data_IF_579422289122
#
_entry.id   IF_579422289122
#
_cell.length_a   1.000
_cell.length_b   1.000
_cell.length_c   1.000
_cell.angle_alpha   90.00
_cell.angle_beta   90.00
_cell.angle_gamma   90.00
#
_symmetry.space_group_name_H-M   'P 1'
#
loop_
_entity.id
_entity.type
_entity.pdbx_description
1 polymer ?
#
# COMPACT_ATOMS: atom_id res chain seq x y z
N UNK A 1 -2.93 36.66 -0.29
CA UNK A 1 -1.52 36.17 0.07
C UNK A 1 -1.62 34.42 -0.98
N UNK A 2 -0.50 34.81 -2.08
CA UNK A 2 -0.09 33.99 -3.28
C UNK A 2 0.26 32.59 -2.39
N UNK A 3 -0.66 31.43 -2.94
CA UNK A 3 -0.29 29.49 -2.02
C UNK A 3 0.75 29.42 -2.83
N UNK A 4 1.98 28.58 -1.91
CA UNK A 4 2.87 28.32 -2.40
C UNK A 4 2.69 26.79 -2.80
N UNK A 5 1.91 25.98 -1.81
CA UNK A 5 1.59 24.71 -2.25
C UNK A 5 0.42 24.40 -2.92
N UNK A 6 -0.55 25.45 -3.11
CA UNK A 6 -1.81 25.38 -3.77
C UNK A 6 -2.59 24.93 -2.54
N UNK A 7 -2.60 24.60 -1.43
CA UNK A 7 -3.09 24.18 -0.24
C UNK A 7 -3.38 25.56 0.07
N UNK A 8 -4.21 25.89 0.90
CA UNK A 8 -4.40 26.80 2.57
C UNK A 8 -3.69 25.72 3.69
N UNK A 9 -3.48 27.16 4.28
CA UNK A 9 -3.09 26.84 6.04
C UNK A 9 -3.68 25.09 7.12
N UNK A 10 -5.50 25.32 6.62
CA UNK A 10 -5.90 24.35 7.41
C UNK A 10 -5.56 22.91 6.89
N UNK A 11 -5.54 23.27 4.98
CA UNK A 11 -5.57 21.60 4.45
C UNK A 11 -3.47 21.07 4.53
N UNK A 12 -2.86 22.14 4.76
CA UNK A 12 -1.40 21.80 5.45
C UNK A 12 -1.33 21.91 6.40
N UNK A 13 -2.33 22.02 7.40
CA UNK A 13 -2.11 21.41 9.32
C UNK A 13 -2.86 20.13 9.23
N UNK A 14 -3.67 19.67 8.02
CA UNK A 14 -4.59 17.83 8.32
C UNK A 14 -3.16 17.40 7.51
N UNK A 15 -2.71 17.81 6.77
CA UNK A 15 -1.79 16.94 6.22
C UNK A 15 -0.60 16.61 6.96
N UNK A 16 -0.05 17.51 7.78
CA UNK A 16 0.70 17.17 8.76
C UNK A 16 0.70 16.49 9.85
N UNK A 17 -0.86 16.62 10.38
CA UNK A 17 -1.27 15.53 11.29
C UNK A 17 -1.51 14.00 10.56
N UNK A 18 -2.13 13.68 9.26
CA UNK A 18 -2.11 12.81 8.34
C UNK A 18 -0.47 11.74 8.71
N UNK A 19 0.40 13.20 8.29
CA UNK A 19 1.96 12.60 8.29
C UNK A 19 2.53 12.01 9.54
N UNK A 20 2.20 12.75 10.68
CA UNK A 20 2.86 12.61 12.33
C UNK A 20 1.90 11.44 12.37
N UNK A 21 1.01 10.97 12.43
CA UNK A 21 0.19 9.40 12.86
C UNK A 21 0.78 8.82 12.10
N UNK A 22 0.87 9.08 10.76
CA UNK A 22 1.70 7.73 9.65
C UNK A 22 2.98 7.77 10.49
N UNK A 23 3.78 8.64 10.98
CA UNK A 23 4.83 8.33 11.66
C UNK A 23 4.82 7.83 12.99
N UNK A 24 3.84 8.06 13.66
CA UNK A 24 3.80 7.61 15.02
C UNK A 24 3.42 6.21 15.09
N UNK A 25 2.34 5.87 13.90
CA UNK A 25 1.96 4.43 13.65
C UNK A 25 3.20 3.41 13.34
N UNK A 26 4.08 4.46 12.15
CA UNK A 26 5.11 3.04 12.13
C UNK A 26 6.46 2.64 13.15
N UNK A 27 6.12 3.52 14.47
CA UNK A 27 6.47 3.38 15.14
C UNK A 27 6.33 2.67 16.46
N UNK A 28 4.76 2.70 16.27
CA UNK A 28 3.73 2.26 17.46
C UNK A 28 3.46 0.49 16.64
N UNK A 29 3.45 0.47 15.64
CA UNK A 29 2.87 -0.89 15.07
C UNK A 29 4.25 -1.85 14.98
N UNK A 30 3.97 -2.73 15.68
CA UNK A 30 5.29 -3.72 15.93
C UNK A 30 4.23 -5.59 15.32
N UNK A 31 3.75 -5.47 15.19
CA UNK A 31 3.74 -7.05 14.86
C UNK A 31 2.63 -7.31 13.91
N UNK A 32 2.09 -8.39 12.91
CA UNK A 32 1.27 -8.53 12.12
C UNK A 32 -0.12 -8.85 12.81
N UNK A 33 -1.25 -8.20 12.73
CA UNK A 33 -2.60 -8.22 12.77
C UNK A 33 -2.54 -7.53 14.44
N UNK A 34 -1.98 -6.32 14.57
CA UNK A 34 -1.82 -6.09 15.24
C UNK A 34 -2.87 -4.87 15.77
N UNK A 35 -3.54 -4.76 17.19
CA UNK A 35 -4.81 -4.17 17.29
C UNK A 35 -4.69 -2.98 17.42
N UNK A 36 -3.62 -2.06 17.11
CA UNK A 36 -2.78 -0.79 17.26
C UNK A 36 -3.26 -0.30 15.89
N UNK A 37 -3.12 -0.91 14.58
CA UNK A 37 -3.56 -0.86 13.76
C UNK A 37 -5.10 -0.04 13.22
N UNK A 38 -6.05 -0.76 13.95
CA UNK A 38 -7.43 -0.35 13.86
C UNK A 38 -7.17 1.13 14.40
N UNK A 39 -6.68 1.09 16.01
CA UNK A 39 -6.43 2.84 16.43
C UNK A 39 -5.87 3.84 15.85
N UNK A 40 -4.99 3.50 14.67
CA UNK A 40 -4.17 4.32 14.10
C UNK A 40 -4.81 4.91 13.10
N UNK A 41 -5.46 4.00 12.14
CA UNK A 41 -6.65 3.98 11.36
C UNK A 41 -7.63 5.12 11.28
N UNK A 42 -8.12 4.53 12.50
CA UNK A 42 -9.48 5.35 13.07
C UNK A 42 -9.11 6.61 13.56
N UNK A 43 -7.91 7.27 13.93
CA UNK A 43 -7.61 8.48 14.42
C UNK A 43 -7.11 9.11 13.22
N UNK A 44 -6.77 8.40 12.13
CA UNK A 44 -6.46 8.92 10.91
C UNK A 44 -7.28 9.44 10.02
N UNK A 45 -8.84 8.77 10.29
CA UNK A 45 -9.72 8.97 9.48
C UNK A 45 -10.26 10.60 9.99
N UNK A 46 -10.12 11.25 10.63
CA UNK A 46 -10.40 12.32 11.45
C UNK A 46 -9.77 13.56 10.86
N UNK A 47 -8.58 13.77 10.70
CA UNK A 47 -8.32 14.72 9.78
C UNK A 47 -8.56 14.34 8.33
N UNK A 48 -8.63 13.04 7.87
CA UNK A 48 -9.47 12.85 6.33
C UNK A 48 -10.80 13.30 6.43
N UNK A 49 -11.26 13.02 7.46
CA UNK A 49 -12.96 13.46 6.96
C UNK A 49 -13.19 15.03 7.28
N UNK A 50 -11.68 15.61 7.76
CA UNK A 50 -11.76 17.04 8.01
C UNK A 50 -11.90 17.78 6.85
N UNK A 51 -10.46 17.02 6.08
CA UNK A 51 -9.81 18.21 5.07
C UNK A 51 -10.81 17.29 3.72
N UNK A 52 -11.56 16.31 3.28
CA UNK A 52 -12.72 15.97 3.09
C UNK A 52 -14.01 16.93 2.84
N UNK A 53 -13.98 17.27 3.94
CA UNK A 53 -15.38 18.09 4.36
C UNK A 53 -15.12 19.71 3.97
N UNK A 54 -13.74 20.14 4.56
CA UNK A 54 -12.84 21.38 4.18
C UNK A 54 -13.54 21.49 2.22
N UNK A 55 -12.75 20.92 2.06
CA UNK A 55 -12.75 20.60 0.23
C UNK A 55 -14.04 20.62 -0.39
N UNK A 56 -14.79 19.60 0.17
CA UNK A 56 -16.69 19.12 -0.57
C UNK A 56 -17.56 20.81 -0.04
N UNK A 57 -17.37 21.70 1.00
CA UNK A 57 -17.31 22.74 1.26
C UNK A 57 -17.23 24.03 0.52
N UNK A 58 -15.58 24.17 0.86
CA UNK A 58 -14.79 25.35 -0.07
C UNK A 58 -15.67 25.28 -1.63
N UNK A 59 -15.80 24.15 -2.49
CA UNK A 59 -16.11 23.98 -3.67
C UNK A 59 -14.97 24.18 -4.49
N UNK A 60 -14.34 22.43 -4.58
CA UNK A 60 -13.02 22.17 -5.09
C UNK A 60 -12.48 23.06 -6.32
N UNK A 61 -13.02 24.14 -6.72
CA UNK A 61 -12.74 25.31 -8.38
C UNK A 61 -11.45 26.14 -7.15
N UNK A 62 -10.97 26.16 -6.03
CA UNK A 62 -9.79 26.80 -5.60
C UNK A 62 -8.75 25.92 -5.19
N UNK A 63 -8.97 24.49 -5.30
CA UNK A 63 -7.69 23.46 -5.52
C UNK A 63 -6.95 23.36 -6.44
N UNK A 64 -8.02 23.35 -8.31
CA UNK A 64 -7.37 23.00 -9.09
C UNK A 64 -6.48 23.33 -9.88
N UNK A 65 -5.21 23.96 -8.99
CA UNK A 65 -3.98 24.37 -9.37
C UNK A 65 -2.92 22.66 -9.64
N UNK A 66 -2.05 22.82 -10.54
CA UNK A 66 -1.13 21.54 -10.41
C UNK A 66 -0.41 21.64 -9.43
N UNK A 67 -0.03 22.74 -8.60
CA UNK A 67 0.70 22.59 -7.14
C UNK A 67 -0.52 21.88 -6.06
N UNK A 68 -1.55 21.92 -6.25
CA UNK A 68 -2.52 21.28 -4.74
C UNK A 68 -2.05 19.86 -5.36
N UNK A 69 -2.36 19.34 -6.26
CA UNK A 69 -2.18 17.84 -6.87
C UNK A 69 -0.46 17.82 -6.47
N UNK A 70 0.26 18.37 -6.91
CA UNK A 70 1.64 17.97 -6.46
C UNK A 70 1.84 18.12 -5.16
N UNK A 71 1.34 18.69 -4.35
CA UNK A 71 1.44 18.86 -2.92
C UNK A 71 0.79 17.20 -2.23
N UNK A 72 -0.58 16.94 -2.62
CA UNK A 72 -1.53 16.12 -2.46
C UNK A 72 -0.73 15.03 -2.74
N UNK A 73 0.30 14.55 -3.99
CA UNK A 73 0.77 13.63 -4.28
C UNK A 73 2.05 13.02 -3.37
N UNK A 74 2.77 14.52 -3.25
CA UNK A 74 4.24 14.78 -2.18
C UNK A 74 3.95 13.83 -0.65
N UNK A 75 2.60 14.59 -0.25
CA UNK A 75 2.26 14.02 1.37
C UNK A 75 2.17 12.75 1.05
N UNK A 76 1.25 11.97 0.13
CA UNK A 76 1.51 10.80 -0.06
C UNK A 76 1.98 9.77 -0.34
N UNK A 77 3.09 10.21 -0.96
CA UNK A 77 4.54 9.73 -0.86
C UNK A 77 5.07 9.58 0.14
N UNK A 78 5.60 10.59 0.85
CA UNK A 78 5.91 10.68 2.14
C UNK A 78 5.24 9.49 3.10
N UNK A 79 3.45 10.12 3.29
CA UNK A 79 3.27 8.54 4.29
C UNK A 79 3.42 7.34 3.56
N UNK A 80 4.15 7.14 2.44
CA UNK A 80 4.10 5.79 2.17
C UNK A 80 5.53 5.27 2.74
N UNK A 81 6.73 6.11 2.11
CA UNK A 81 7.86 6.28 2.39
C UNK A 81 8.10 5.87 4.18
N UNK A 82 7.31 6.64 5.10
CA UNK A 82 6.99 6.39 6.25
C UNK A 82 6.71 4.97 6.72
N UNK A 83 5.95 4.55 6.17
CA UNK A 83 5.34 3.12 6.71
C UNK A 83 6.21 1.80 5.57
N UNK A 84 6.47 1.75 4.48
CA UNK A 84 7.27 1.20 3.78
C UNK A 84 8.49 0.36 4.45
N UNK A 85 9.61 0.78 5.28
CA UNK A 85 10.01 -0.15 6.15
C UNK A 85 9.40 -0.72 7.03
N UNK A 86 8.43 -0.30 7.59
CA UNK A 86 7.73 -0.70 8.76
C UNK A 86 7.36 -2.51 8.77
N UNK A 87 6.82 -3.02 9.92
CA UNK A 87 6.37 -4.42 10.20
C UNK A 87 5.42 -4.50 9.08
N UNK A 88 5.39 -5.75 8.30
CA UNK A 88 4.02 -5.88 7.19
C UNK A 88 2.71 -5.93 8.84
N UNK A 89 1.74 -5.33 8.18
CA UNK A 89 0.97 -5.30 9.25
C UNK A 89 -0.48 -6.81 8.96
N UNK A 90 -0.11 -7.32 7.86
CA UNK A 90 -0.91 -8.48 7.18
C UNK A 90 -0.17 -9.45 7.31
N UNK A 91 -0.66 -10.92 7.73
CA UNK A 91 0.51 -11.97 7.20
C UNK A 91 0.21 -12.18 5.65
N UNK A 92 -0.99 -11.84 4.91
CA UNK A 92 -1.42 -12.42 3.60
C UNK A 92 0.20 -12.11 3.14
N UNK A 93 0.90 -11.03 3.50
CA UNK A 93 2.63 -10.55 2.59
C UNK A 93 3.20 -11.98 2.32
N UNK A 94 3.31 -12.83 3.40
CA UNK A 94 4.11 -13.86 3.27
C UNK A 94 3.58 -14.76 2.59
N UNK A 95 1.89 -14.99 2.61
CA UNK A 95 1.36 -16.06 1.50
C UNK A 95 2.33 -15.31 0.11
N UNK A 96 1.93 -14.25 -0.21
CA UNK A 96 2.54 -13.52 -1.27
C UNK A 96 4.14 -14.51 -1.80
N UNK A 97 5.05 -13.95 -0.77
CA UNK A 97 6.74 -14.57 -1.04
C UNK A 97 6.52 -15.67 -1.02
N UNK A 98 5.38 -16.50 -0.42
CA UNK A 98 5.17 -18.34 -0.49
C UNK A 98 5.06 -18.54 -1.87
N UNK A 99 3.91 -18.23 -2.26
CA UNK A 99 3.31 -18.66 -3.87
C UNK A 99 4.37 -18.37 -4.92
N UNK A 100 5.37 -16.96 -4.83
CA UNK A 100 6.23 -17.02 -5.42
C UNK A 100 7.47 -18.08 -5.49
N UNK A 101 7.53 -18.00 -4.41
CA UNK A 101 8.61 -19.31 -4.58
C UNK A 101 8.29 -20.89 -4.91
N UNK A 102 7.14 -21.05 -4.39
CA UNK A 102 6.64 -22.57 -4.88
C UNK A 102 6.70 -22.25 -6.54
N UNK A 103 5.99 -20.99 -6.99
CA UNK A 103 6.46 -21.22 -8.71
C UNK A 103 7.71 -21.25 -8.88
N UNK A 104 8.82 -20.58 -8.12
CA UNK A 104 9.66 -20.79 -8.56
C UNK A 104 10.82 -21.95 -8.72
N UNK A 105 9.90 -22.52 -7.87
CA UNK A 105 10.52 -23.95 -7.82
C UNK A 105 9.88 -25.33 -8.96
N UNK A 106 8.92 -24.75 -9.78
CA UNK A 106 8.24 -25.05 -10.57
C UNK A 106 7.22 -25.87 -10.60
N UNK A 107 6.51 -25.60 -8.89
CA UNK A 107 5.37 -26.11 -8.67
C UNK A 107 4.00 -25.24 -8.79
N UNK A 108 3.01 -25.75 -9.49
CA UNK A 108 1.80 -25.10 -9.06
C UNK A 108 1.33 -24.52 -7.81
N UNK A 109 0.91 -23.60 -7.23
CA UNK A 109 0.43 -23.63 -6.29
C UNK A 109 -1.05 -23.31 -5.87
N UNK A 110 -1.62 -23.36 -6.86
CA UNK A 110 -3.33 -24.04 -6.51
C UNK A 110 -3.39 -25.67 -6.16
N UNK A 111 -1.95 -26.42 -6.20
CA UNK A 111 -2.64 -27.65 -5.77
C UNK A 111 -1.77 -27.99 -4.33
N UNK A 112 -1.54 -27.26 -3.38
CA UNK A 112 -1.06 -27.68 -2.19
C UNK A 112 -0.99 -26.99 -1.43
N UNK A 113 -1.33 -27.13 -0.08
CA UNK A 113 -1.57 -26.06 1.03
C UNK A 113 0.24 -26.32 1.48
N UNK A 114 0.58 -24.82 1.61
CA UNK A 114 2.05 -24.33 2.56
C UNK A 114 2.55 -25.63 3.40
N UNK A 115 1.42 -26.19 4.19
CA UNK A 115 1.62 -27.07 5.11
C UNK A 115 2.67 -28.76 4.62
N UNK A 116 1.39 -29.12 3.09
CA UNK A 116 1.94 -29.95 2.35
C UNK A 116 3.57 -30.91 2.30
N UNK A 117 3.32 -31.69 2.60
CA UNK A 117 4.44 -32.75 2.53
C UNK A 117 5.64 -32.40 1.47
N UNK A 118 5.11 -32.69 0.11
CA UNK A 118 5.98 -31.97 -1.22
C UNK A 118 6.27 -30.48 -1.16
N UNK A 119 5.77 -29.36 -0.55
CA UNK A 119 5.95 -28.21 -0.19
C UNK A 119 7.76 -28.24 1.00
N UNK A 120 7.86 -29.32 1.58
CA UNK A 120 8.37 -29.04 2.96
C UNK A 120 9.94 -28.83 2.49
N UNK A 121 10.40 -29.18 1.15
CA UNK A 121 12.04 -28.49 1.50
C UNK A 121 11.90 -27.26 1.16
N UNK A 122 11.21 -26.38 0.86
CA UNK A 122 10.75 -25.04 0.34
C UNK A 122 10.67 -24.21 1.61
N UNK A 123 10.05 -24.86 3.07
CA UNK A 123 10.05 -24.29 4.25
C UNK A 123 11.13 -23.77 4.59
N UNK A 124 11.41 -22.59 5.21
CA UNK A 124 12.62 -21.68 5.62
C UNK A 124 12.00 -21.04 7.32
N UNK A 125 12.44 -20.39 8.03
CA UNK A 125 12.20 -19.74 9.04
C UNK A 125 11.90 -18.59 9.11
N UNK A 126 12.00 -18.00 7.73
CA UNK A 126 11.50 -16.27 7.70
C UNK A 126 10.29 -15.99 7.39
N UNK A 127 9.58 -17.08 6.65
CA UNK A 127 9.06 -16.45 5.82
C UNK A 127 7.75 -17.49 6.51
N UNK A 128 7.96 -18.98 6.20
CA UNK A 128 6.62 -19.91 6.38
C UNK A 128 6.14 -20.15 7.63
N UNK A 129 7.12 -19.56 9.03
CA UNK A 129 5.99 -19.62 10.02
C UNK A 129 4.68 -18.51 9.94
N UNK A 130 5.12 -17.66 9.31
CA UNK A 130 4.18 -16.35 9.23
C UNK A 130 3.19 -16.35 8.08
N UNK A 131 2.83 -17.27 7.36
CA UNK A 131 2.01 -17.56 5.72
C UNK A 131 0.43 -17.75 6.70
N UNK A 132 -0.27 -17.43 6.32
CA UNK A 132 -1.62 -17.16 6.82
C UNK A 132 -2.24 -18.45 6.24
N UNK A 133 -3.01 -19.14 6.60
CA UNK A 133 -3.86 -20.39 6.35
C UNK A 133 -3.09 -21.64 5.66
N UNK A 134 -1.85 -21.77 6.30
CA UNK A 134 -0.72 -22.20 6.14
C UNK A 134 -1.54 -23.95 5.65
N UNK A 135 -2.30 -24.55 6.84
CA UNK A 135 -2.53 -25.63 6.85
C UNK A 135 -3.96 -26.20 6.28
N UNK A 136 -4.99 -25.09 5.74
CA UNK A 136 -6.46 -25.32 5.44
C UNK A 136 -6.54 -25.02 3.94
N UNK A 137 -5.28 -24.43 3.03
CA UNK A 137 -5.88 -23.48 2.16
C UNK A 137 -4.73 -23.11 1.20
N UNK A 138 -4.95 -23.76 -0.59
CA UNK A 138 -4.08 -23.70 -1.09
C UNK A 138 -4.12 -22.27 -1.49
N UNK A 139 -3.43 -21.73 -2.66
CA UNK A 139 -3.90 -20.06 -3.17
C UNK A 139 -4.63 -19.71 -3.65
N UNK A 140 -5.69 -18.98 -3.69
CA UNK A 140 -6.93 -17.92 -3.55
C UNK A 140 -6.71 -16.80 -4.17
N UNK A 141 -5.16 -16.49 -4.81
CA UNK A 141 -5.01 -15.67 -5.84
C UNK A 141 -5.17 -15.68 -6.99
N UNK A 142 -5.98 -14.95 -7.76
CA UNK A 142 -5.64 -14.80 -9.13
C UNK A 142 -4.33 -14.92 -10.17
N UNK A 143 -4.70 -15.32 -11.51
CA UNK A 143 -3.36 -15.75 -12.00
C UNK A 143 -2.44 -14.48 -12.36
N UNK A 144 -3.18 -13.61 -12.63
CA UNK A 144 -2.44 -12.42 -12.83
C UNK A 144 -1.53 -11.70 -11.13
N UNK A 145 -2.11 -12.04 -10.25
CA UNK A 145 -1.71 -11.33 -9.27
C UNK A 145 -0.33 -12.59 -8.55
N UNK A 146 -0.28 -14.05 -9.06
CA UNK A 146 0.78 -15.08 -9.03
C UNK A 146 1.57 -15.02 -9.79
N UNK A 147 1.75 -14.08 -11.10
CA UNK A 147 2.57 -13.82 -12.06
C UNK A 147 3.55 -12.57 -11.54
N UNK A 148 3.20 -11.66 -10.58
CA UNK A 148 3.62 -10.76 -9.81
C UNK A 148 4.50 -10.84 -8.62
N UNK A 149 3.77 -12.02 -7.97
CA UNK A 149 4.45 -12.57 -6.93
C UNK A 149 5.57 -13.20 -7.10
N UNK A 150 5.18 -14.11 -7.92
CA UNK A 150 6.55 -14.98 -8.75
C UNK A 150 7.69 -13.83 -9.48
N UNK A 151 7.19 -12.87 -9.77
CA UNK A 151 8.39 -11.91 -10.85
C UNK A 151 9.04 -10.69 -9.33
N UNK A 152 8.12 -10.89 -8.68
CA UNK A 152 8.91 -10.11 -7.96
C UNK A 152 10.09 -11.20 -6.26
N UNK A 153 9.47 -12.13 -6.20
CA UNK A 153 10.48 -12.74 -5.66
C UNK A 153 11.70 -13.39 -6.52
N UNK A 154 11.29 -13.80 -7.58
CA UNK A 154 12.84 -13.30 -8.30
C UNK A 154 13.96 -12.23 -8.55
N UNK A 155 13.47 -10.97 -7.63
CA UNK A 155 14.49 -10.03 -7.38
C UNK A 155 14.51 -10.42 -6.45
N UNK A 156 13.94 -10.17 -4.98
CA UNK A 156 14.14 -10.40 -3.60
C UNK A 156 12.90 -11.14 -2.94
N UNK A 157 13.00 -12.21 -2.37
CA UNK A 157 11.67 -12.69 -1.31
C UNK A 157 12.18 -11.76 0.14
N UNK A 158 12.60 -10.54 0.14
CA UNK A 158 12.50 -9.54 1.41
C UNK A 158 10.91 -9.33 1.38
N UNK A 159 9.98 -9.25 2.42
CA UNK A 159 8.98 -8.33 2.77
C UNK A 159 8.73 -7.22 2.04
N UNK A 160 9.92 -6.13 2.07
CA UNK A 160 10.20 -5.06 1.78
C UNK A 160 10.14 -4.69 0.00
N UNK A 161 10.73 -5.70 -1.18
CA UNK A 161 10.59 -6.06 -2.35
C UNK A 161 9.18 -5.99 -2.71
N UNK A 162 7.98 -6.54 -1.78
CA UNK A 162 6.66 -7.39 -2.29
C UNK A 162 6.22 -5.99 -1.89
N UNK A 163 6.16 -5.31 -0.54
CA UNK A 163 5.72 -3.73 -0.15
C UNK A 163 6.08 -2.93 -1.52
N UNK A 164 7.30 -2.80 -1.98
CA UNK A 164 7.80 -1.46 -2.96
C UNK A 164 7.04 -2.12 -3.83
N UNK A 165 7.09 -3.22 -4.78
CA UNK A 165 6.53 -3.84 -5.38
C UNK A 165 4.82 -3.01 -5.66
N UNK A 166 4.35 -3.10 -4.81
CA UNK A 166 2.74 -2.92 -4.63
C UNK A 166 2.80 -1.48 -4.51
N UNK A 167 3.54 -0.75 -3.72
CA UNK A 167 3.42 1.57 -4.22
C UNK A 167 4.20 1.49 -5.39
N UNK A 168 4.73 0.42 -6.27
CA UNK A 168 4.77 0.75 -7.61
C UNK A 168 3.44 0.68 -8.55
N UNK A 169 3.21 -0.37 -8.46
CA UNK A 169 2.27 -0.83 -8.77
C UNK A 169 0.62 0.67 -8.45
N UNK A 170 0.49 0.93 -7.32
CA UNK A 170 0.14 2.51 -6.50
C UNK A 170 -0.15 3.78 -7.48
N UNK A 171 1.79 3.73 -7.67
CA UNK A 171 2.24 4.57 -8.29
C UNK A 171 1.52 4.59 -9.73
N UNK A 172 1.90 3.66 -10.52
CA UNK A 172 1.17 3.16 -11.86
C UNK A 172 -0.07 3.33 -12.08
N UNK A 173 -1.14 3.54 -10.94
CA UNK A 173 -2.01 2.99 -11.17
C UNK A 173 -2.81 4.88 -11.10
N UNK A 174 -1.99 5.58 -10.34
CA UNK A 174 -2.31 6.90 -10.64
C UNK A 174 -1.68 7.56 -11.57
N UNK A 175 -0.86 7.56 -11.93
CA UNK A 175 0.12 7.90 -13.45
C UNK A 175 -1.30 7.50 -14.41
N UNK A 176 -1.76 6.61 -14.51
CA UNK A 176 -2.61 5.95 -15.82
C UNK A 176 -4.04 6.70 -15.47
N UNK A 177 -4.56 6.85 -14.42
CA UNK A 177 -5.57 7.83 -14.11
C UNK A 177 -5.45 8.85 -14.90
N UNK A 178 -4.22 9.88 -14.14
CA UNK A 178 -3.88 10.70 -14.73
C UNK A 178 -4.01 11.02 -16.63
N UNK A 179 -3.14 9.94 -16.67
CA UNK A 179 -2.68 9.78 -18.40
C UNK A 179 -4.21 9.75 -18.88
N UNK A 180 -5.39 8.87 -18.28
CA UNK A 180 -6.97 8.92 -18.90
C UNK A 180 -7.41 10.08 -18.67
N UNK A 181 -7.09 10.99 -17.87
CA UNK A 181 -8.00 12.24 -17.61
C UNK A 181 -7.49 12.96 -18.77
N UNK A 182 -6.15 12.93 -19.16
CA UNK A 182 -5.18 14.45 -20.03
C UNK A 182 -5.84 13.75 -21.54
N UNK A 183 -5.82 12.07 -21.65
CA UNK A 183 -6.68 11.60 -23.04
C UNK A 183 -8.40 12.13 -23.31
N UNK A 184 -9.14 12.35 -22.18
CA UNK A 184 -10.09 12.60 -22.40
C UNK A 184 -10.64 14.37 -22.17
N UNK A 185 -9.26 15.09 -22.48
CA UNK A 185 -9.51 16.14 -21.58
C UNK A 185 -10.30 16.70 -20.40
N UNK A 186 -10.05 16.23 -19.78
CA UNK A 186 -10.46 16.36 -18.53
C UNK A 186 -9.16 17.01 -17.06
N UNK A 187 -9.93 17.25 -16.61
CA UNK A 187 -9.29 18.19 -15.59
C UNK A 187 -8.35 17.11 -14.91
N UNK A 188 -7.27 17.37 -14.51
CA UNK A 188 -6.51 16.42 -13.23
C UNK A 188 -7.31 16.64 -11.62
N UNK A 189 -7.75 17.61 -11.40
CA UNK A 189 -8.52 17.79 -10.29
C UNK A 189 -9.47 16.52 -9.98
N UNK A 190 -9.91 15.97 -10.94
CA UNK A 190 -10.94 14.42 -11.14
C UNK A 190 -9.91 13.49 -10.46
N UNK A 191 -9.12 13.63 -9.97
CA UNK A 191 -8.38 12.16 -9.37
C UNK A 191 -8.13 12.68 -8.14
#
# INVERSE_FOLDING_TARGET
MRRITGLDWPLLTLAACLLALSAAGALVVNGFDDPKVGAVMLLQCIPYALATWLVVRGRAERAVSGRALASILLVGVAMRCLLLPGTPVSNDLFRYIWDGRVQAAGINPYLYVPSDATLSALRDAAIYPFINRADYAPTIYPPTSQIVFYLVTRISEAPIAMKAAMVAFEGLAVWAMLQLLALRGLPRSRI
#
